data_IF_904585541052
#
_entry.id   IF_904585541052
#
_cell.length_a   1.000
_cell.length_b   1.000
_cell.length_c   1.000
_cell.angle_alpha   90.00
_cell.angle_beta   90.00
_cell.angle_gamma   90.00
#
_symmetry.space_group_name_H-M   'P 1'
#
loop_
_entity.id
_entity.type
_entity.pdbx_description
1 polymer ?
#
# COMPACT_ATOMS: atom_id res chain seq x y z
N UNK A 1 -16.57 -31.87 13.12
CA UNK A 1 -17.14 -31.71 12.01
C UNK A 1 -17.67 -30.37 13.48
N UNK A 2 -17.19 -29.14 13.59
CA UNK A 2 -17.82 -28.08 14.32
C UNK A 2 -16.87 -26.73 14.41
N UNK A 3 -17.23 -25.97 13.64
CA UNK A 3 -17.30 -24.78 13.36
C UNK A 3 -16.38 -23.80 14.65
N UNK A 4 -15.47 -23.40 14.14
CA UNK A 4 -14.67 -22.19 14.79
C UNK A 4 -15.11 -20.79 13.90
N UNK A 5 -15.61 -20.22 15.12
CA UNK A 5 -15.65 -18.91 15.03
C UNK A 5 -14.70 -17.61 14.89
N UNK A 6 -15.46 -17.17 13.59
CA UNK A 6 -14.65 -15.73 13.21
C UNK A 6 -14.95 -14.87 14.10
N UNK A 7 -15.04 -14.48 14.95
CA UNK A 7 -14.84 -13.48 16.12
C UNK A 7 -13.87 -13.36 16.96
N UNK A 8 -13.16 -12.23 15.60
CA UNK A 8 -12.24 -11.40 16.53
C UNK A 8 -11.11 -10.04 15.63
N UNK A 9 -12.08 -10.14 14.84
CA UNK A 9 -11.52 -8.72 14.00
C UNK A 9 -12.47 -7.64 13.62
N UNK A 10 -12.94 -6.98 14.30
CA UNK A 10 -13.59 -5.93 14.48
C UNK A 10 -13.44 -5.09 15.46
N UNK A 11 -12.51 -3.93 14.32
CA UNK A 11 -12.35 -2.82 15.43
C UNK A 11 -12.91 -1.44 14.41
N UNK A 12 -14.02 -1.55 14.93
CA UNK A 12 -15.03 -0.21 14.72
C UNK A 12 -14.49 0.52 14.62
N UNK A 13 -14.08 1.86 13.41
CA UNK A 13 -13.88 3.15 13.51
C UNK A 13 -15.05 3.98 13.21
N UNK A 14 -15.87 3.86 14.36
CA UNK A 14 -17.21 5.66 14.34
C UNK A 14 -16.27 6.87 14.34
N UNK A 15 -17.07 7.50 12.97
CA UNK A 15 -16.43 8.80 13.12
C UNK A 15 -17.72 9.17 12.94
N UNK A 16 -17.94 10.70 13.47
CA UNK A 16 -19.71 11.09 13.20
C UNK A 16 -19.29 12.10 12.38
N UNK A 17 -20.71 12.44 11.89
CA UNK A 17 -20.93 13.34 10.57
C UNK A 17 -21.00 14.99 11.10
N UNK A 18 -20.06 15.78 10.77
CA UNK A 18 -20.07 16.85 10.35
C UNK A 18 -19.66 17.69 9.12
N UNK A 19 -20.57 18.20 8.66
CA UNK A 19 -20.51 19.18 7.66
C UNK A 19 -19.81 18.91 5.99
N UNK A 20 -21.12 19.25 5.15
CA UNK A 20 -20.82 19.48 3.40
C UNK A 20 -20.09 21.12 3.22
N UNK A 21 -19.11 20.16 3.10
CA UNK A 21 -17.88 21.24 1.97
C UNK A 21 -17.73 20.29 0.95
N UNK A 22 -18.00 21.16 -0.54
CA UNK A 22 -17.99 20.56 -1.86
C UNK A 22 -16.31 20.43 -1.54
N UNK A 23 -15.74 19.23 -1.22
CA UNK A 23 -14.41 18.43 -1.58
C UNK A 23 -13.77 18.37 -2.88
N UNK A 24 -13.12 19.88 -2.84
CA UNK A 24 -12.21 19.49 -4.06
C UNK A 24 -10.89 19.06 -3.94
N UNK A 25 -10.39 18.00 -4.28
CA UNK A 25 -9.00 17.18 -4.78
C UNK A 25 -8.03 17.86 -3.83
N UNK A 26 -7.91 18.18 -2.55
CA UNK A 26 -6.58 19.13 -2.10
C UNK A 26 -5.10 18.63 -3.13
N UNK A 27 -4.45 19.60 -3.36
CA UNK A 27 -2.96 19.52 -3.55
C UNK A 27 -2.38 18.79 -3.15
N UNK A 28 -1.29 17.63 -3.66
CA UNK A 28 -0.35 17.16 -3.49
C UNK A 28 0.36 17.79 -2.07
N UNK A 29 0.23 16.70 -0.69
CA UNK A 29 1.56 17.33 0.36
C UNK A 29 2.93 17.03 -0.03
N UNK A 30 3.37 18.06 0.53
CA UNK A 30 5.09 17.76 0.88
C UNK A 30 5.43 16.43 1.22
N UNK A 31 4.77 15.97 1.76
CA UNK A 31 4.80 14.47 2.68
C UNK A 31 4.48 13.17 1.97
N UNK A 32 3.68 13.56 0.91
CA UNK A 32 2.80 12.89 -0.33
C UNK A 32 3.89 12.51 -1.18
N UNK A 33 4.32 13.47 -1.80
CA UNK A 33 5.33 14.20 -2.52
C UNK A 33 7.11 13.41 -2.64
N UNK A 34 7.22 13.33 -1.08
CA UNK A 34 8.30 12.44 -0.54
C UNK A 34 8.48 10.91 -0.53
N UNK A 35 6.95 10.84 -0.20
CA UNK A 35 6.52 9.26 -0.38
C UNK A 35 6.53 8.32 -1.37
N UNK A 36 6.12 9.21 -2.51
CA UNK A 36 5.53 8.25 -3.59
C UNK A 36 7.02 8.61 -4.58
N UNK A 37 7.73 9.84 -4.61
CA UNK A 37 9.90 9.39 -4.71
C UNK A 37 10.48 8.71 -4.26
N UNK A 38 10.31 7.92 -3.23
CA UNK A 38 10.65 6.99 -1.98
C UNK A 38 10.59 5.65 -2.27
N UNK A 39 8.99 5.51 -2.85
CA UNK A 39 8.27 4.71 -3.43
C UNK A 39 8.69 3.77 -4.23
N UNK A 40 8.81 5.02 -5.50
CA UNK A 40 9.65 5.02 -7.02
C UNK A 40 10.74 4.66 -6.78
N UNK A 41 11.75 4.91 -5.96
CA UNK A 41 12.79 4.46 -5.88
C UNK A 41 13.43 3.12 -5.13
N UNK A 42 12.56 2.91 -4.22
CA UNK A 42 12.55 1.39 -3.73
C UNK A 42 12.31 0.01 -4.82
N UNK A 43 13.04 -0.94 -4.59
CA UNK A 43 13.03 -2.09 -5.45
C UNK A 43 12.96 -3.11 -5.34
N UNK A 44 12.78 -4.35 -4.85
CA UNK A 44 12.51 -5.53 -4.53
C UNK A 44 13.51 -6.30 -4.69
N UNK A 45 14.48 -6.93 -3.70
CA UNK A 45 15.29 -7.23 -3.49
C UNK A 45 16.57 -6.58 -2.96
N UNK A 46 16.65 -5.34 -3.02
CA UNK A 46 16.95 -4.16 -1.93
C UNK A 46 17.57 -4.67 -0.21
N UNK A 47 18.76 -4.66 0.16
CA UNK A 47 19.09 -4.77 1.03
C UNK A 47 18.61 -3.97 2.44
N UNK A 48 18.49 -3.93 3.32
CA UNK A 48 18.14 -2.48 4.51
C UNK A 48 18.45 -1.78 4.02
N UNK A 49 19.96 -1.18 4.09
CA UNK A 49 21.08 -0.54 4.06
C UNK A 49 20.87 0.54 2.70
N UNK A 50 20.75 -0.13 1.75
CA UNK A 50 20.14 0.77 0.26
C UNK A 50 18.45 1.04 0.38
N UNK A 51 17.58 0.71 0.95
CA UNK A 51 16.24 1.07 1.85
C UNK A 51 16.71 2.44 2.57
N UNK A 52 17.26 2.28 3.41
CA UNK A 52 18.18 3.38 4.39
C UNK A 52 18.27 4.77 3.38
N UNK A 53 19.37 4.15 2.75
CA UNK A 53 19.38 5.88 1.84
C UNK A 53 18.85 5.99 1.37
N UNK A 54 17.50 5.51 0.34
CA UNK A 54 15.90 5.80 -0.30
C UNK A 54 15.51 7.10 1.08
N UNK A 55 15.74 5.87 1.86
CA UNK A 55 14.86 7.11 2.94
C UNK A 55 15.08 8.10 3.47
N UNK A 56 16.09 8.50 3.98
CA UNK A 56 16.85 9.04 4.98
C UNK A 56 18.43 9.54 3.98
N UNK A 57 18.64 9.53 2.93
CA UNK A 57 19.92 10.27 2.32
C UNK A 57 21.11 10.03 3.32
N UNK A 58 22.06 11.16 3.29
CA UNK A 58 23.22 11.35 4.37
C UNK A 58 23.10 10.71 5.42
N UNK A 59 22.17 10.71 5.96
CA UNK A 59 21.53 10.73 7.24
C UNK A 59 21.43 8.93 7.60
N UNK A 60 21.60 7.98 6.69
CA UNK A 60 21.19 6.73 6.49
C UNK A 60 21.75 5.87 7.63
N UNK A 61 22.89 5.84 7.85
CA UNK A 61 24.14 5.03 9.05
C UNK A 61 23.40 5.30 10.17
N UNK A 62 22.47 6.43 10.80
CA UNK A 62 22.15 6.66 11.89
C UNK A 62 20.66 5.65 12.24
N UNK A 63 20.08 5.04 10.77
CA UNK A 63 19.24 4.48 10.70
C UNK A 63 19.25 3.03 11.01
N UNK A 64 20.19 2.64 11.32
CA UNK A 64 20.54 1.17 11.06
C UNK A 64 21.11 0.57 12.61
N UNK A 65 21.15 -0.48 12.78
CA UNK A 65 21.74 -1.55 14.03
C UNK A 65 21.24 -2.63 13.79
N UNK A 66 22.19 -3.33 14.33
CA UNK A 66 22.74 -4.64 14.12
C UNK A 66 22.04 -5.18 14.88
N UNK A 67 21.20 -6.35 15.08
CA UNK A 67 19.89 -7.22 15.52
C UNK A 67 20.67 -8.68 15.69
N UNK A 68 20.94 -9.79 16.21
CA UNK A 68 20.88 -11.00 16.16
C UNK A 68 21.43 -11.33 14.34
N UNK A 69 22.85 -10.41 14.28
CA UNK A 69 23.89 -10.95 13.36
C UNK A 69 23.38 -10.40 12.18
N UNK A 70 22.35 -9.78 11.90
CA UNK A 70 21.34 -8.97 10.91
C UNK A 70 21.16 -7.84 10.97
N UNK A 71 21.68 -7.07 10.21
CA UNK A 71 21.29 -5.11 9.45
C UNK A 71 19.85 -5.07 9.58
N UNK A 72 19.56 -4.19 10.79
CA UNK A 72 17.99 -4.14 10.27
C UNK A 72 17.70 -2.42 10.68
N UNK A 73 16.14 -1.60 10.34
CA UNK A 73 16.01 -0.25 10.82
C UNK A 73 16.10 0.09 12.11
N UNK A 74 16.40 1.30 12.35
CA UNK A 74 16.57 1.65 13.72
C UNK A 74 14.79 2.49 14.08
N UNK A 75 14.12 1.31 13.73
CA UNK A 75 12.70 2.14 13.88
C UNK A 75 11.73 1.42 14.99
N UNK A 76 10.78 1.57 15.61
CA UNK A 76 10.12 1.65 16.90
C UNK A 76 8.76 0.62 17.14
N UNK A 77 8.83 0.43 15.39
CA UNK A 77 7.78 -0.13 14.57
C UNK A 77 7.59 -1.48 14.28
N UNK A 78 8.72 -2.53 14.52
CA UNK A 78 9.16 -3.15 14.12
C UNK A 78 8.74 -4.71 14.32
N UNK A 79 7.66 -5.46 13.50
CA UNK A 79 7.07 -6.80 13.65
C UNK A 79 7.62 -7.09 13.57
N UNK A 80 8.05 -8.15 13.88
CA UNK A 80 8.91 -9.88 13.92
C UNK A 80 7.80 -11.10 13.81
N UNK A 81 8.13 -11.66 12.48
CA UNK A 81 7.80 -12.93 12.38
C UNK A 81 7.86 -14.12 11.62
N UNK A 82 7.57 -14.90 11.94
CA UNK A 82 8.44 -15.77 10.49
C UNK A 82 7.07 -16.46 9.72
N UNK A 83 7.15 -16.46 8.54
CA UNK A 83 6.43 -17.32 7.64
C UNK A 83 7.51 -17.90 6.60
N UNK A 84 6.78 -19.12 6.14
CA UNK A 84 7.62 -19.79 5.01
C UNK A 84 8.83 -20.49 5.61
N UNK A 85 9.18 -20.88 6.84
CA UNK A 85 10.34 -21.20 7.34
C UNK A 85 11.69 -19.61 7.36
N UNK A 86 10.93 -18.40 7.11
CA UNK A 86 11.81 -16.84 6.63
C UNK A 86 11.48 -16.17 8.08
N UNK A 87 12.93 -15.25 8.19
CA UNK A 87 12.19 -14.26 8.96
C UNK A 87 11.46 -13.26 8.19
N UNK A 88 10.96 -12.65 8.90
CA UNK A 88 10.04 -11.65 8.39
C UNK A 88 10.33 -10.44 9.50
N UNK A 89 9.83 -8.85 8.89
CA UNK A 89 10.26 -7.66 9.12
C UNK A 89 9.46 -7.09 8.54
N UNK A 90 8.54 -6.21 9.36
CA UNK A 90 7.53 -5.12 8.82
C UNK A 90 7.74 -3.77 9.94
N UNK A 91 7.71 -2.85 8.61
CA UNK A 91 7.69 -1.79 9.21
C UNK A 91 6.47 -0.86 8.81
N UNK A 92 5.98 -0.29 9.92
CA UNK A 92 5.29 0.81 9.62
C UNK A 92 5.58 2.45 9.39
N UNK A 93 6.43 3.20 8.14
CA UNK A 93 6.83 4.46 8.07
C UNK A 93 5.77 5.43 8.36
N UNK A 94 5.75 5.90 9.27
CA UNK A 94 4.32 6.86 9.92
C UNK A 94 4.86 7.97 10.74
N UNK A 95 4.86 9.11 10.24
CA UNK A 95 4.65 10.19 11.41
C UNK A 95 4.39 10.37 12.33
N UNK A 96 3.89 9.88 13.79
CA UNK A 96 3.63 9.38 14.46
C UNK A 96 3.24 11.00 15.22
N UNK A 97 4.29 12.04 15.14
CA UNK A 97 4.45 13.28 15.69
C UNK A 97 3.05 13.99 15.18
N UNK A 98 1.99 13.76 14.34
CA UNK A 98 1.09 14.39 13.81
C UNK A 98 -0.21 13.16 14.01
N UNK A 99 -0.77 13.55 14.46
CA UNK A 99 -2.51 13.42 14.42
C UNK A 99 -2.87 12.39 13.61
N UNK A 100 -3.10 13.33 12.11
CA UNK A 100 -3.45 12.51 11.30
C UNK A 100 -2.35 12.53 9.61
N UNK A 101 -1.57 11.95 9.66
CA UNK A 101 -0.86 11.66 8.93
C UNK A 101 -0.86 11.41 7.43
N UNK A 102 -0.38 12.76 6.73
CA UNK A 102 -0.68 12.70 5.09
C UNK A 102 -0.55 11.19 4.33
N UNK A 103 0.59 10.85 5.15
CA UNK A 103 1.42 9.70 4.17
C UNK A 103 1.59 8.71 5.10
N UNK A 104 1.23 7.78 4.77
CA UNK A 104 1.54 6.33 5.59
C UNK A 104 2.55 5.10 4.69
N UNK A 105 3.55 4.67 5.03
CA UNK A 105 4.51 3.80 3.94
C UNK A 105 4.21 2.03 4.63
N UNK A 106 4.62 1.09 4.40
CA UNK A 106 5.07 -0.18 4.79
C UNK A 106 5.94 -0.66 4.07
N UNK A 107 6.93 -1.68 4.94
CA UNK A 107 7.90 -2.24 4.02
C UNK A 107 8.21 -3.69 4.59
N UNK A 108 8.00 -4.45 4.04
CA UNK A 108 8.34 -5.93 4.16
C UNK A 108 9.52 -6.14 4.05
N UNK A 109 10.30 -6.75 4.81
CA UNK A 109 11.91 -7.55 4.58
C UNK A 109 11.68 -8.69 5.05
N UNK A 110 12.26 -10.01 3.94
CA UNK A 110 12.59 -11.14 4.27
C UNK A 110 13.65 -11.88 4.26
N UNK A 111 13.91 -12.80 4.93
CA UNK A 111 15.19 -13.88 4.81
C UNK A 111 15.53 -14.41 3.53
N UNK A 112 16.40 -15.53 2.95
CA UNK A 112 16.20 -16.42 2.41
C UNK A 112 15.91 -17.69 3.28
N UNK A 113 15.54 -18.97 3.18
CA UNK A 113 15.26 -19.81 4.45
C UNK A 113 16.54 -20.52 4.96
N UNK A 114 16.60 -19.95 6.27
CA UNK A 114 17.98 -20.68 7.12
C UNK A 114 18.85 -19.30 6.73
N UNK A 115 18.71 -18.32 6.32
CA UNK A 115 19.50 -17.24 5.51
C UNK A 115 19.51 -16.32 6.73
N UNK A 116 20.27 -15.12 6.85
CA UNK A 116 20.32 -13.68 7.99
C UNK A 116 20.21 -12.66 7.36
N UNK A 117 20.23 -12.64 5.77
CA UNK A 117 20.85 -11.62 5.04
C UNK A 117 18.64 -10.94 4.41
N UNK A 118 18.08 -9.98 5.05
CA UNK A 118 16.76 -9.05 4.78
C UNK A 118 16.95 -8.89 3.74
N UNK A 119 15.84 -9.02 2.88
CA UNK A 119 15.92 -8.48 1.37
C UNK A 119 14.24 -7.94 1.32
N UNK A 120 14.17 -6.56 0.70
CA UNK A 120 12.90 -5.87 0.94
C UNK A 120 12.02 -6.66 -0.39
N UNK A 121 10.72 -7.56 0.30
CA UNK A 121 9.97 -8.59 -0.33
C UNK A 121 8.21 -7.30 -0.85
N UNK A 122 8.53 -6.40 -0.16
CA UNK A 122 7.09 -5.90 -0.01
C UNK A 122 7.31 -4.25 0.39
N UNK A 123 7.26 -3.14 -0.37
CA UNK A 123 6.70 -1.57 -0.41
C UNK A 123 5.50 -1.05 -0.89
N UNK A 124 4.59 -0.41 0.01
CA UNK A 124 3.34 0.12 -0.08
C UNK A 124 3.76 0.97 0.50
N UNK A 125 2.41 2.48 0.54
CA UNK A 125 2.22 3.76 0.75
C UNK A 125 0.90 4.19 0.64
N UNK A 126 0.19 4.69 1.54
CA UNK A 126 -1.08 5.20 1.33
C UNK A 126 -1.44 6.62 2.10
N UNK A 127 -2.61 7.14 1.02
CA UNK A 127 -2.07 8.95 1.38
C UNK A 127 -3.91 8.84 1.79
N UNK A 128 -3.91 9.87 2.75
CA UNK A 128 -4.74 9.74 3.95
C UNK A 128 -4.95 11.63 4.06
N UNK A 129 -6.35 11.98 4.16
CA UNK A 129 -6.91 13.07 4.27
C UNK A 129 -7.64 13.22 5.31
N UNK A 130 -8.08 14.18 6.37
CA UNK A 130 -8.60 14.70 7.84
C UNK A 130 -10.04 15.26 7.01
N UNK A 131 -11.26 14.18 6.43
CA UNK A 131 -12.14 14.31 5.49
C UNK A 131 -13.20 13.36 5.89
N UNK A 132 -14.39 13.49 6.11
CA UNK A 132 -15.54 11.91 6.08
C UNK A 132 -14.79 11.13 5.05
N UNK A 133 -14.16 10.99 4.33
CA UNK A 133 -13.50 9.79 3.57
C UNK A 133 -12.76 9.20 3.81
N UNK A 134 -11.83 9.84 4.96
CA UNK A 134 -10.83 9.49 5.42
C UNK A 134 -9.18 9.07 4.52
N UNK A 135 -9.28 8.89 3.43
CA UNK A 135 -8.11 8.77 2.57
C UNK A 135 -8.49 10.00 1.37
N UNK A 136 -7.25 9.99 1.16
CA UNK A 136 -6.48 11.03 -0.32
C UNK A 136 -7.64 10.50 -1.60
N UNK A 137 -8.44 11.56 -2.28
CA UNK A 137 -9.55 11.20 -2.70
C UNK A 137 -9.40 12.03 -4.07
N UNK A 138 -9.71 11.11 -5.63
CA UNK A 138 -9.10 11.32 -6.46
C UNK A 138 -10.30 12.82 -7.33
N UNK A 139 -9.59 13.54 -8.04
CA UNK A 139 -10.32 14.98 -8.39
C UNK A 139 -11.47 14.30 -9.52
N UNK A 140 -11.21 12.74 -9.89
CA UNK A 140 -12.42 12.68 -10.64
C UNK A 140 -13.98 12.42 -9.85
N UNK A 141 -15.08 12.16 -10.32
CA UNK A 141 -16.33 11.78 -9.73
C UNK A 141 -16.81 10.79 -10.76
N UNK A 142 -17.44 9.70 -10.23
CA UNK A 142 -18.43 8.20 -10.73
C UNK A 142 -19.95 9.29 -11.05
N UNK A 143 -19.99 8.61 -12.67
CA UNK A 143 -20.81 9.79 -13.29
C UNK A 143 -22.07 9.24 -12.99
N UNK A 144 -23.38 9.97 -12.89
CA UNK A 144 -24.50 9.54 -11.86
C UNK A 144 -24.63 8.02 -12.85
N UNK A 145 -25.63 7.39 -11.78
CA UNK A 145 -25.95 5.79 -12.59
C UNK A 145 -24.98 4.85 -12.81
N UNK A 146 -23.34 5.15 -13.25
CA UNK A 146 -22.29 4.34 -13.34
C UNK A 146 -22.34 3.41 -12.23
N UNK A 147 -21.81 1.93 -12.75
CA UNK A 147 -21.57 0.99 -11.62
C UNK A 147 -20.30 0.57 -12.01
N UNK A 148 -19.55 0.11 -10.66
CA UNK A 148 -18.25 -0.51 -10.58
C UNK A 148 -18.70 -1.77 -10.84
N UNK A 149 -17.61 -2.62 -11.25
CA UNK A 149 -18.04 -4.43 -11.45
C UNK A 149 -16.54 -4.56 -11.36
N UNK A 150 -16.15 -5.90 -10.56
CA UNK A 150 -14.81 -6.71 -10.52
C UNK A 150 -14.73 -7.14 -12.13
N UNK A 151 -13.32 -7.14 -12.22
CA UNK A 151 -12.57 -6.91 -13.55
C UNK A 151 -12.51 -5.89 -14.48
N UNK A 152 -13.23 -5.08 -14.28
CA UNK A 152 -13.30 -3.72 -15.26
C UNK A 152 -11.72 -3.50 -14.98
N UNK A 153 -11.23 -2.66 -16.49
CA UNK A 153 -9.81 -2.56 -16.80
C UNK A 153 -10.11 -0.83 -16.31
N UNK A 154 -8.44 0.01 -16.01
CA UNK A 154 -8.63 1.21 -15.37
C UNK A 154 -9.03 2.27 -16.52
N UNK A 155 -9.18 1.90 -17.82
CA UNK A 155 -9.65 2.37 -19.47
C UNK A 155 -11.12 2.25 -19.01
N UNK A 156 -12.04 0.87 -18.47
CA UNK A 156 -12.99 1.16 -18.40
C UNK A 156 -13.55 1.90 -17.17
N UNK A 157 -13.04 1.78 -16.22
CA UNK A 157 -13.41 2.92 -14.87
C UNK A 157 -13.28 4.23 -15.35
N UNK A 158 -12.10 4.64 -15.88
CA UNK A 158 -12.18 6.01 -16.79
C UNK A 158 -13.61 6.72 -17.58
N UNK A 159 -13.77 5.16 -18.27
CA UNK A 159 -15.18 5.53 -19.03
C UNK A 159 -16.10 6.06 -18.24
N UNK A 160 -16.04 5.67 -16.51
CA UNK A 160 -17.42 6.43 -16.24
C UNK A 160 -17.15 6.66 -14.89
N UNK A 161 -15.92 7.81 -15.67
CA UNK A 161 -15.38 8.59 -14.03
C UNK A 161 -15.43 9.99 -15.13
N UNK A 162 -16.15 11.74 -14.30
CA UNK A 162 -15.96 12.52 -15.12
C UNK A 162 -14.54 13.33 -15.43
N UNK A 163 -14.13 13.52 -16.38
CA UNK A 163 -12.65 14.16 -16.58
C UNK A 163 -12.02 13.05 -17.63
N UNK A 164 -10.78 13.10 -17.39
CA UNK A 164 -9.41 11.93 -17.84
C UNK A 164 -8.88 11.30 -17.55
N UNK A 165 -8.70 10.13 -17.10
CA UNK A 165 -7.80 9.74 -16.29
C UNK A 165 -8.57 9.14 -14.99
N UNK A 166 -8.08 8.45 -14.36
CA UNK A 166 -8.37 7.90 -12.87
C UNK A 166 -7.97 9.36 -12.21
N UNK A 167 -7.55 10.55 -12.30
CA UNK A 167 -6.96 11.28 -11.12
C UNK A 167 -5.85 10.91 -10.15
N UNK A 168 -6.05 10.87 -8.97
CA UNK A 168 -5.07 10.79 -7.76
C UNK A 168 -5.22 9.52 -6.79
N UNK A 169 -4.62 8.56 -7.20
CA UNK A 169 -4.18 7.41 -6.10
C UNK A 169 -4.59 7.24 -4.79
N UNK A 170 -5.20 6.24 -4.48
CA UNK A 170 -4.98 6.85 -2.41
C UNK A 170 -4.16 5.86 -1.93
N UNK A 171 -4.00 4.41 -2.55
CA UNK A 171 -2.61 3.57 -2.04
C UNK A 171 -2.23 3.24 -3.75
N UNK A 172 -0.59 2.76 -2.93
CA UNK A 172 0.22 1.97 -4.17
C UNK A 172 1.06 0.96 -3.34
N UNK A 173 0.63 -0.50 -3.75
CA UNK A 173 1.39 -1.59 -3.10
C UNK A 173 2.34 -2.58 -4.50
N UNK A 174 3.02 -3.13 -3.89
CA UNK A 174 4.16 -3.84 -4.86
C UNK A 174 5.04 -5.00 -3.97
N UNK A 175 4.43 -6.09 -3.55
CA UNK A 175 5.02 -7.34 -3.33
C UNK A 175 5.94 -8.14 -4.57
N UNK A 176 7.23 -8.85 -4.24
CA UNK A 176 7.75 -9.32 -4.90
C UNK A 176 9.08 -10.51 -3.89
N UNK A 177 8.41 -11.83 -4.16
CA UNK A 177 9.23 -12.08 -3.34
C UNK A 177 10.27 -13.21 -3.65
N UNK A 178 10.69 -13.11 -5.02
CA UNK A 178 11.95 -13.64 -6.04
C UNK A 178 12.94 -13.97 -5.09
N UNK A 179 13.21 -12.42 -4.95
CA UNK A 179 15.17 -12.05 -4.06
C UNK A 179 15.26 -13.10 -3.22
N UNK A 180 14.39 -13.76 -2.67
CA UNK A 180 14.24 -14.67 -1.08
C UNK A 180 14.22 -15.89 -1.29
N UNK A 181 13.96 -16.90 -2.23
CA UNK A 181 13.76 -17.73 -3.56
C UNK A 181 14.38 -18.31 -3.46
N UNK A 182 14.91 -19.96 -3.46
CA UNK A 182 16.30 -20.36 -4.67
C UNK A 182 15.66 -20.30 -5.67
N UNK A 183 16.21 -20.34 -7.11
CA UNK A 183 15.62 -20.47 -8.57
C UNK A 183 14.80 -21.80 -8.63
N UNK A 184 14.90 -22.73 -7.86
CA UNK A 184 14.22 -23.84 -8.15
C UNK A 184 12.60 -23.94 -7.31
N UNK A 185 12.54 -23.23 -6.28
CA UNK A 185 11.07 -22.15 -5.81
C UNK A 185 10.60 -21.80 -6.97
N UNK A 186 11.63 -20.54 -7.21
CA UNK A 186 11.16 -19.47 -8.29
C UNK A 186 10.21 -20.07 -9.59
N UNK A 187 11.05 -21.15 -9.96
CA UNK A 187 10.38 -22.57 -11.14
C UNK A 187 9.36 -22.82 -10.89
N UNK A 188 9.16 -23.41 -9.27
CA UNK A 188 8.22 -24.31 -9.38
C UNK A 188 7.00 -23.50 -8.82
N UNK A 189 6.38 -22.05 -8.68
CA UNK A 189 5.78 -20.71 -8.86
C UNK A 189 5.65 -20.70 -7.83
N UNK A 190 6.36 -20.51 -6.65
CA UNK A 190 6.51 -20.24 -5.01
C UNK A 190 6.35 -19.02 -5.10
N UNK A 191 6.99 -18.35 -6.15
CA UNK A 191 7.12 -16.58 -5.89
C UNK A 191 5.82 -15.99 -6.12
N UNK A 192 5.67 -15.10 -4.97
CA UNK A 192 4.41 -13.74 -5.11
C UNK A 192 5.33 -12.74 -4.94
N UNK A 193 4.51 -12.24 -6.98
CA UNK A 193 4.35 -11.17 -7.22
C UNK A 193 3.11 -10.75 -7.77
N UNK A 194 3.22 -8.83 -6.74
CA UNK A 194 1.73 -8.72 -6.68
C UNK A 194 1.58 -6.80 -6.84
N UNK A 195 0.88 -6.48 -7.94
CA UNK A 195 0.80 -4.72 -7.92
C UNK A 195 -0.22 -4.38 -7.69
N UNK A 196 -0.86 -3.68 -6.99
CA UNK A 196 -1.80 -2.74 -6.44
C UNK A 196 -1.83 -1.41 -6.56
N UNK A 197 -3.27 -0.75 -6.83
CA UNK A 197 -3.25 0.31 -6.34
C UNK A 197 -4.68 1.25 -6.27
N UNK A 198 -5.13 1.55 -5.44
CA UNK A 198 -6.95 1.98 -5.05
C UNK A 198 -6.79 3.60 -5.29
N UNK A 199 -8.26 3.77 -5.28
CA UNK A 199 -8.96 4.48 -5.72
C UNK A 199 -9.84 5.43 -4.99
N UNK A 200 -10.25 6.53 -4.68
CA UNK A 200 -11.50 6.74 -3.95
C UNK A 200 -12.34 8.19 -4.67
N UNK A 201 -13.30 7.73 -5.18
CA UNK A 201 -13.62 8.94 -6.15
C UNK A 201 -15.37 9.35 -5.28
N UNK A 202 -15.91 10.63 -5.06
CA UNK A 202 -16.79 11.18 -5.16
C UNK A 202 -17.67 10.82 -5.99
N UNK A 203 -19.08 10.51 -5.45
CA UNK A 203 -20.38 10.09 -6.53
C UNK A 203 -21.26 11.18 -6.32
N UNK A 204 -22.20 11.50 -7.54
CA UNK A 204 -23.19 12.17 -7.68
C UNK A 204 -23.87 12.15 -6.16
N UNK A 205 -24.39 11.59 -5.07
CA UNK A 205 -25.28 11.38 -4.27
C UNK A 205 -24.38 11.76 -2.71
N UNK A 206 -23.16 12.39 -2.80
CA UNK A 206 -21.96 12.33 -1.56
C UNK A 206 -21.77 11.68 -0.87
N UNK A 207 -21.91 10.34 -1.27
CA UNK A 207 -21.07 9.19 -0.89
C UNK A 207 -19.64 8.83 -1.88
N UNK A 208 -18.97 7.92 -1.27
CA UNK A 208 -17.58 7.89 -1.93
C UNK A 208 -17.60 6.38 -2.35
N UNK A 209 -16.79 5.85 -3.60
CA UNK A 209 -16.43 4.56 -4.06
C UNK A 209 -15.10 4.69 -3.78
N UNK A 210 -14.92 3.50 -3.32
CA UNK A 210 -13.52 2.71 -3.16
C UNK A 210 -13.58 1.95 -4.32
N UNK A 211 -12.40 1.85 -5.06
CA UNK A 211 -12.17 0.60 -6.24
C UNK A 211 -10.17 0.25 -5.51
N UNK A 212 -10.41 -0.93 -5.76
CA UNK A 212 -9.08 -1.52 -5.19
C UNK A 212 -8.73 -1.96 -6.31
N UNK A 213 -7.62 -2.08 -7.07
CA UNK A 213 -6.79 -2.61 -8.68
C UNK A 213 -5.99 -3.63 -8.13
N UNK A 214 -5.66 -5.21 -8.95
CA UNK A 214 -4.29 -5.85 -8.87
C UNK A 214 -4.07 -5.88 -10.11
N UNK A 215 -3.46 -6.12 -10.96
CA UNK A 215 -2.28 -6.34 -11.77
C UNK A 215 -2.31 -7.70 -12.12
N UNK A 216 -3.17 -7.92 -13.04
CA UNK A 216 -3.56 -9.19 -13.88
C UNK A 216 -1.96 -9.72 -14.59
N UNK A 217 -1.07 -10.16 -14.12
CA UNK A 217 -0.13 -11.06 -15.06
C UNK A 217 -0.38 -11.44 -16.45
N UNK A 218 -1.62 -12.45 -16.42
CA UNK A 218 -1.65 -12.89 -17.37
C UNK A 218 -2.14 -11.96 -18.73
N UNK A 219 -3.17 -11.00 -18.43
CA UNK A 219 -4.22 -10.39 -18.86
C UNK A 219 -3.18 -9.23 -19.43
N UNK A 220 -2.27 -8.90 -18.54
CA UNK A 220 -1.03 -7.55 -18.75
C UNK A 220 -1.73 -6.38 -18.25
N UNK A 221 -2.70 -6.19 -17.37
CA UNK A 221 -3.56 -5.11 -17.09
C UNK A 221 -4.00 -4.81 -15.65
N UNK A 222 -4.09 -3.88 -15.29
CA UNK A 222 -4.83 -3.68 -13.67
C UNK A 222 -6.28 -4.00 -13.63
N UNK A 223 -6.72 -4.72 -13.07
CA UNK A 223 -8.35 -4.60 -12.96
C UNK A 223 -8.61 -4.55 -11.39
N UNK A 224 -9.98 -4.39 -11.53
CA UNK A 224 -10.94 -4.58 -10.53
C UNK A 224 -11.18 -5.22 -9.36
N UNK A 225 -10.44 -5.53 -8.61
CA UNK A 225 -10.44 -6.93 -7.55
C UNK A 225 -10.92 -6.83 -6.73
N UNK A 226 -11.65 -5.42 -6.25
CA UNK A 226 -12.81 -5.28 -4.72
C UNK A 226 -12.90 -3.55 -5.33
N UNK A 227 -14.37 -3.36 -5.03
CA UNK A 227 -14.78 -2.22 -4.85
C UNK A 227 -16.12 -1.81 -3.39
N UNK A 228 -16.02 -0.58 -3.12
CA UNK A 228 -16.91 -0.67 -2.04
C UNK A 228 -17.80 0.91 -1.87
N UNK A 229 -18.75 1.06 -1.62
CA UNK A 229 -19.11 2.78 -1.49
C UNK A 229 -19.68 2.71 -0.12
N UNK A 230 -19.15 3.41 0.39
CA UNK A 230 -19.35 4.32 2.15
C UNK A 230 -19.71 5.55 2.25
#
# INVERSE_FOLDING_TARGET
MHKWNVKRWLLMVLIAIVCLNPVTAGAATKAETIATKQYRALKPGMTVEQVAKILYGKAYKKQLKMKNGSQVLRLNTEIEMEEWDRNVLLYDLVNRKVEFPSAIGVLMFMTETGGTKYRLTMKQMEFKRDTAAGFRTSDRKLIKGAKIKNGMTEQQVDRVLTGKGLGTFGTLGHVDTTSVLRKKEVKAGKATVIHTKSYVFSTATNKWQYIFFIYDTKKKAYRVEDHSQY
#
